data_IF_113261984264
#
_entry.id   IF_113261984264
#
_cell.length_a   1.000
_cell.length_b   1.000
_cell.length_c   1.000
_cell.angle_alpha   90.00
_cell.angle_beta   90.00
_cell.angle_gamma   90.00
#
_symmetry.space_group_name_H-M   'P 1'
#
loop_
_entity.id
_entity.type
_entity.pdbx_description
1 polymer ?
#
# COMPACT_ATOMS: atom_id res chain seq x y z
N UNK A 1 3.14 17.00 -16.28
CA UNK A 1 4.58 17.10 -16.26
C UNK A 1 5.14 17.19 -15.20
N UNK A 2 4.97 18.90 -13.65
CA UNK A 2 6.03 18.94 -12.99
C UNK A 2 5.31 18.12 -12.19
N UNK A 3 3.96 18.19 -11.51
CA UNK A 3 3.62 17.89 -10.70
C UNK A 3 3.62 15.98 -10.24
N UNK A 4 3.90 15.62 -11.45
CA UNK A 4 4.31 13.90 -11.31
C UNK A 4 4.91 13.03 -10.92
N UNK A 5 6.41 14.05 -10.71
CA UNK A 5 7.71 13.96 -10.34
C UNK A 5 7.29 14.00 -8.87
N UNK A 6 6.82 14.80 -8.18
CA UNK A 6 6.98 15.34 -6.79
C UNK A 6 6.26 14.01 -6.08
N UNK A 7 5.35 13.76 -6.56
CA UNK A 7 4.08 12.82 -6.30
C UNK A 7 4.95 11.53 -6.07
N UNK A 8 5.80 11.16 -7.65
CA UNK A 8 6.61 9.92 -7.46
C UNK A 8 7.60 9.75 -5.85
N UNK A 9 7.73 10.69 -5.74
CA UNK A 9 9.11 11.07 -5.08
C UNK A 9 8.88 11.25 -3.23
N UNK A 10 7.54 11.63 -3.13
CA UNK A 10 7.11 11.56 -2.34
C UNK A 10 6.20 10.03 -1.70
N UNK A 11 6.03 9.15 -2.05
CA UNK A 11 5.24 7.90 -2.07
C UNK A 11 7.15 6.94 -1.98
N UNK A 12 7.96 7.36 -2.42
CA UNK A 12 9.36 7.19 -2.42
C UNK A 12 9.27 5.96 -3.42
N UNK A 13 8.89 6.66 -4.73
CA UNK A 13 9.20 5.36 -6.41
C UNK A 13 9.90 6.57 -6.91
N UNK A 14 11.49 6.97 -6.38
CA UNK A 14 12.50 8.33 -6.89
C UNK A 14 13.33 6.98 -7.47
N UNK A 15 13.35 7.03 -8.85
CA UNK A 15 14.40 6.81 -9.50
C UNK A 15 14.15 6.08 -10.84
N UNK A 16 14.36 6.78 -11.67
CA UNK A 16 13.45 6.88 -13.21
C UNK A 16 15.35 5.99 -14.19
N UNK A 17 15.09 4.86 -14.37
CA UNK A 17 15.68 4.19 -15.30
C UNK A 17 15.67 4.06 -16.59
N UNK A 18 16.62 5.11 -16.61
CA UNK A 18 16.97 5.31 -18.51
C UNK A 18 17.96 4.03 -19.03
N UNK A 19 17.15 4.29 -20.33
CA UNK A 19 17.93 2.79 -20.69
C UNK A 19 18.98 3.52 -21.41
N UNK A 20 20.29 2.72 -21.10
CA UNK A 20 21.90 3.21 -21.90
C UNK A 20 22.34 2.69 -22.98
N UNK A 21 21.34 3.13 -23.55
CA UNK A 21 21.46 3.62 -25.26
C UNK A 21 20.91 5.06 -26.09
N UNK A 22 21.16 5.97 -25.20
CA UNK A 22 20.77 7.18 -25.93
C UNK A 22 21.96 8.33 -25.48
N UNK A 23 23.05 8.12 -24.75
CA UNK A 23 23.96 8.66 -24.33
C UNK A 23 25.26 8.80 -25.59
N UNK A 24 24.61 8.49 -26.53
CA UNK A 24 25.73 8.56 -27.85
C UNK A 24 25.03 9.77 -29.25
N UNK A 25 24.88 10.98 -28.58
CA UNK A 25 24.54 11.66 -29.95
C UNK A 25 24.88 12.62 -29.73
N UNK A 26 25.07 13.42 -29.62
CA UNK A 26 25.60 15.23 -30.00
C UNK A 26 25.49 15.94 -28.37
N UNK A 27 26.86 15.93 -28.33
CA UNK A 27 27.47 17.13 -27.08
C UNK A 27 27.86 18.39 -27.53
N UNK A 28 26.75 19.77 -27.27
CA UNK A 28 27.65 21.04 -26.94
C UNK A 28 27.15 21.94 -26.12
N UNK A 29 28.15 22.31 -25.20
CA UNK A 29 28.07 23.19 -24.17
C UNK A 29 28.92 24.38 -23.95
N UNK A 30 28.29 25.33 -24.77
CA UNK A 30 29.46 26.72 -24.90
C UNK A 30 28.72 27.77 -24.03
N UNK A 31 29.02 28.57 -22.74
CA UNK A 31 28.84 29.95 -22.39
C UNK A 31 29.55 31.01 -23.32
N UNK A 32 28.58 31.76 -23.40
CA UNK A 32 28.72 33.41 -24.16
C UNK A 32 29.98 34.04 -23.47
N UNK A 33 31.14 34.39 -24.00
CA UNK A 33 32.08 35.30 -23.66
C UNK A 33 31.54 36.61 -24.56
N UNK A 34 31.94 37.87 -24.20
CA UNK A 34 32.07 38.85 -24.78
C UNK A 34 33.17 39.57 -25.09
N UNK A 35 33.54 39.41 -26.97
CA UNK A 35 34.74 40.31 -27.16
C UNK A 35 34.84 40.46 -28.82
N UNK A 36 34.02 41.48 -29.83
CA UNK A 36 34.81 42.32 -30.35
C UNK A 36 35.37 41.99 -31.63
N UNK A 37 34.55 42.20 -33.00
CA UNK A 37 35.32 42.19 -34.26
C UNK A 37 35.93 41.09 -34.80
N UNK A 38 36.16 41.13 -36.11
CA UNK A 38 35.87 42.20 -37.21
C UNK A 38 35.51 41.54 -38.55
N UNK A 39 35.01 41.82 -39.71
CA UNK A 39 35.42 41.92 -40.93
C UNK A 39 34.72 40.75 -41.79
N UNK A 40 34.10 40.90 -43.06
CA UNK A 40 33.61 40.22 -43.91
C UNK A 40 34.36 40.37 -45.23
N UNK A 41 34.41 39.72 -46.45
CA UNK A 41 32.93 38.65 -46.69
C UNK A 41 33.63 37.90 -47.56
N UNK A 42 33.20 36.39 -48.78
CA UNK A 42 32.50 36.69 -50.04
C UNK A 42 31.90 35.38 -50.43
N UNK A 43 31.02 35.86 -51.08
CA UNK A 43 30.42 34.32 -52.35
C UNK A 43 30.23 32.82 -51.33
N UNK A 44 28.91 32.54 -52.32
CA UNK A 44 29.64 32.07 -53.59
C UNK A 44 29.60 30.88 -54.09
N UNK A 45 29.43 29.84 -54.99
CA UNK A 45 27.74 30.05 -55.61
C UNK A 45 27.93 28.15 -55.86
N UNK A 46 26.62 28.14 -55.67
CA UNK A 46 25.42 26.75 -56.35
C UNK A 46 26.37 25.86 -57.07
N UNK A 47 25.69 24.47 -56.42
CA UNK A 47 24.60 23.67 -57.05
C UNK A 47 25.65 22.25 -57.95
N UNK A 48 24.32 21.46 -58.16
CA UNK A 48 24.23 20.39 -59.28
C UNK A 48 24.88 18.67 -58.74
N UNK A 49 24.89 17.68 -59.16
CA UNK A 49 23.48 17.03 -59.79
C UNK A 49 23.75 15.54 -59.56
N UNK A 50 22.65 15.28 -59.69
CA UNK A 50 22.18 13.79 -60.72
C UNK A 50 22.77 12.54 -60.20
N UNK A 51 22.10 11.55 -59.80
CA UNK A 51 22.20 10.03 -60.40
C UNK A 51 23.23 8.90 -59.60
N UNK A 52 22.80 8.05 -59.71
CA UNK A 52 23.34 6.59 -59.36
C UNK A 52 23.50 5.58 -60.82
N UNK A 53 24.16 4.54 -60.52
CA UNK A 53 23.12 3.47 -60.03
C UNK A 53 24.09 2.29 -59.60
N UNK A 54 23.10 1.01 -59.15
CA UNK A 54 23.60 -0.45 -59.44
C UNK A 54 24.76 -1.04 -59.02
N UNK A 55 25.47 -1.66 -58.14
CA UNK A 55 24.78 -3.16 -58.14
C UNK A 55 25.74 -4.35 -58.35
N UNK A 56 26.18 -5.25 -57.82
CA UNK A 56 26.49 -6.16 -58.20
C UNK A 56 27.25 -7.19 -57.00
N UNK A 57 27.03 -8.60 -56.84
CA UNK A 57 26.86 -9.42 -55.79
C UNK A 57 27.70 -10.56 -56.44
N UNK A 58 28.95 -11.82 -55.44
CA UNK A 58 29.30 -12.74 -55.60
C UNK A 58 29.24 -13.60 -54.73
N UNK A 59 28.72 -15.25 -54.72
CA UNK A 59 28.61 -16.28 -53.78
C UNK A 59 30.08 -17.24 -53.99
N UNK A 60 30.35 -17.61 -52.98
CA UNK A 60 30.56 -19.09 -52.70
C UNK A 60 31.12 -19.62 -51.44
N UNK A 61 31.81 -21.04 -51.26
CA UNK A 61 30.55 -21.84 -50.49
C UNK A 61 31.44 -22.83 -49.80
N UNK A 62 31.11 -23.41 -48.51
CA UNK A 62 31.49 -24.80 -47.50
C UNK A 62 32.82 -24.94 -47.90
N UNK A 63 33.56 -25.81 -46.82
CA UNK A 63 33.34 -26.74 -46.12
C UNK A 63 33.99 -26.87 -44.95
N UNK A 64 33.66 -27.38 -43.58
CA UNK A 64 34.19 -28.58 -42.60
C UNK A 64 34.97 -29.88 -43.17
N UNK A 65 35.37 -30.68 -42.38
CA UNK A 65 36.35 -30.41 -40.76
C UNK A 65 37.63 -30.56 -40.87
N UNK A 66 37.60 -30.95 -39.42
CA UNK A 66 38.49 -32.11 -38.53
C UNK A 66 38.31 -31.96 -37.00
N UNK A 67 38.59 -33.03 -36.19
CA UNK A 67 38.98 -32.77 -34.78
C UNK A 67 40.26 -32.57 -34.29
N UNK A 68 39.99 -32.12 -33.09
CA UNK A 68 41.29 -32.24 -32.13
C UNK A 68 40.95 -32.04 -30.88
N UNK A 69 40.69 -32.67 -29.73
CA UNK A 69 40.73 -32.57 -28.54
C UNK A 69 41.28 -31.75 -27.36
N UNK A 70 40.38 -32.05 -26.17
CA UNK A 70 41.00 -31.07 -25.03
C UNK A 70 41.99 -31.65 -24.16
N UNK A 71 42.20 -30.24 -23.61
CA UNK A 71 43.26 -30.47 -21.85
C UNK A 71 42.25 -30.01 -20.92
N UNK A 72 42.43 -30.90 -19.45
CA UNK A 72 41.68 -29.75 -18.65
C UNK A 72 42.34 -28.94 -17.97
N UNK A 73 41.83 -28.76 -16.78
CA UNK A 73 42.21 -26.86 -15.88
C UNK A 73 43.00 -27.06 -15.65
N UNK A 74 43.81 -25.82 -14.97
CA UNK A 74 44.46 -25.60 -13.18
C UNK A 74 43.82 -24.32 -12.98
N UNK A 75 43.53 -24.21 -11.54
CA UNK A 75 43.09 -23.03 -10.91
C UNK A 75 44.01 -22.01 -10.42
N UNK A 76 43.22 -20.84 -10.73
CA UNK A 76 44.14 -19.30 -10.17
C UNK A 76 43.05 -19.05 -9.12
N UNK A 77 43.70 -18.69 -7.82
CA UNK A 77 42.87 -18.56 -6.51
C UNK A 77 41.89 -17.11 -6.47
N UNK A 78 41.00 -17.15 -6.87
CA UNK A 78 39.66 -16.14 -6.41
C UNK A 78 40.61 -15.25 -5.49
N UNK A 79 40.32 -14.18 -6.10
CA UNK A 79 40.56 -12.76 -4.13
C UNK A 79 39.37 -12.43 -4.19
N UNK A 80 39.53 -13.02 -2.60
CA UNK A 80 38.46 -12.52 -1.52
C UNK A 80 37.62 -10.99 -1.92
N UNK A 81 36.74 -11.09 -2.84
CA UNK A 81 35.93 -9.87 -2.58
C UNK A 81 35.57 -9.36 -1.36
N UNK A 82 35.90 -7.76 -0.88
CA UNK A 82 35.47 -7.36 0.30
C UNK A 82 34.30 -6.99 0.44
N UNK A 83 33.27 -7.38 1.52
CA UNK A 83 31.97 -6.46 1.22
C UNK A 83 32.19 -5.45 1.45
N UNK A 84 30.46 -4.54 1.34
CA UNK A 84 30.70 -3.25 1.45
C UNK A 84 30.36 -2.85 2.46
N UNK A 85 31.05 -1.68 2.98
CA UNK A 85 31.44 -1.79 4.55
C UNK A 85 29.92 -0.74 4.59
N UNK A 86 29.07 -0.43 5.74
CA UNK A 86 27.69 -0.43 6.15
C UNK A 86 28.08 1.40 6.45
N UNK A 87 27.33 2.37 6.22
CA UNK A 87 27.42 3.39 6.99
C UNK A 87 27.26 3.32 8.33
N UNK A 88 28.29 4.38 9.36
CA UNK A 88 27.71 4.14 11.19
C UNK A 88 26.76 4.82 11.16
N UNK A 89 26.20 5.59 10.12
CA UNK A 89 24.81 6.49 11.13
C UNK A 89 23.72 5.81 10.94
N UNK A 90 23.47 4.74 10.28
CA UNK A 90 22.26 4.10 9.97
C UNK A 90 22.07 3.42 11.43
N UNK A 91 20.85 3.73 12.25
CA UNK A 91 21.01 2.27 13.71
C UNK A 91 20.16 1.29 12.98
N UNK A 92 21.05 -0.14 13.62
CA UNK A 92 20.97 -1.17 13.14
C UNK A 92 19.70 -1.81 13.22
N UNK A 93 19.31 -2.53 11.96
CA UNK A 93 18.38 -3.28 11.69
C UNK A 93 17.84 -4.40 12.90
N UNK A 94 18.62 -4.75 13.67
CA UNK A 94 18.35 -5.56 14.41
C UNK A 94 17.28 -4.49 15.90
N UNK A 95 17.26 -3.44 15.65
CA UNK A 95 16.13 -2.79 16.57
C UNK A 95 14.68 -2.95 15.96
N UNK A 96 14.35 -4.12 15.15
CA UNK A 96 13.36 -4.74 14.44
C UNK A 96 12.66 -5.98 15.00
N UNK A 97 13.14 -6.34 16.22
CA UNK A 97 12.85 -7.99 16.18
C UNK A 97 11.90 -8.15 17.09
N UNK A 98 10.73 -7.14 17.33
CA UNK A 98 8.99 -7.16 17.35
C UNK A 98 8.09 -7.83 16.25
N UNK A 99 8.94 -9.72 16.18
CA UNK A 99 8.72 -10.02 15.30
C UNK A 99 8.53 -11.47 15.45
N UNK A 100 6.96 -12.35 15.48
CA UNK A 100 7.09 -12.72 13.84
C UNK A 100 5.35 -12.13 13.22
N UNK A 101 5.57 -11.74 12.65
CA UNK A 101 4.75 -11.02 11.20
C UNK A 101 5.30 -12.60 10.25
N UNK A 102 4.74 -14.09 10.62
CA UNK A 102 5.28 -14.74 10.12
C UNK A 102 3.50 -15.51 9.18
N UNK A 103 3.48 -15.96 8.25
CA UNK A 103 2.47 -16.40 7.21
C UNK A 103 2.16 -17.96 7.61
N UNK A 104 3.14 -18.66 8.76
CA UNK A 104 2.28 -19.66 9.23
C UNK A 104 1.71 -19.76 10.74
N UNK A 105 0.23 -19.92 10.96
CA UNK A 105 -0.11 -20.43 11.83
C UNK A 105 -0.49 -21.51 11.42
N UNK A 106 -0.69 -22.86 12.43
CA UNK A 106 -1.37 -23.82 11.89
C UNK A 106 -2.65 -23.96 12.29
N UNK A 107 -3.00 -25.03 10.48
CA UNK A 107 -4.39 -25.02 10.33
C UNK A 107 -5.08 -25.54 11.54
N UNK A 108 -5.99 -24.71 12.60
CA UNK A 108 -7.09 -25.67 13.02
C UNK A 108 -8.74 -25.60 12.89
N UNK A 109 -9.03 -26.79 12.66
CA UNK A 109 -10.55 -26.98 12.48
C UNK A 109 -11.43 -26.58 13.78
N UNK A 110 -12.35 -25.62 13.82
CA UNK A 110 -12.51 -25.32 15.44
C UNK A 110 -14.14 -25.34 15.19
N UNK A 111 -14.59 -26.61 16.23
CA UNK A 111 -15.70 -26.87 16.58
C UNK A 111 -16.20 -25.69 17.16
N UNK A 112 -16.92 -24.52 17.01
CA UNK A 112 -17.15 -23.10 17.36
C UNK A 112 -18.59 -23.66 18.14
N UNK A 113 -18.83 -24.02 19.46
CA UNK A 113 -19.76 -23.62 20.41
C UNK A 113 -20.06 -22.26 20.04
N UNK A 114 -21.03 -21.90 19.84
CA UNK A 114 -21.76 -20.70 19.63
C UNK A 114 -21.71 -19.51 21.17
N UNK A 115 -20.53 -18.74 21.62
CA UNK A 115 -20.60 -18.65 22.57
C UNK A 115 -21.31 -17.37 22.71
N UNK A 116 -22.75 -17.35 23.28
CA UNK A 116 -23.97 -16.33 22.99
C UNK A 116 -23.70 -14.99 23.18
N UNK A 117 -23.50 -14.01 22.71
CA UNK A 117 -23.40 -12.97 23.23
C UNK A 117 -24.33 -12.24 23.88
N UNK A 118 -23.94 -11.04 24.76
CA UNK A 118 -25.29 -10.41 25.79
C UNK A 118 -26.00 -9.50 24.00
N UNK A 119 -27.32 -9.92 24.53
CA UNK A 119 -28.50 -9.68 23.30
C UNK A 119 -28.47 -7.86 23.21
N UNK A 120 -27.86 -7.51 24.20
CA UNK A 120 -28.20 -5.87 23.65
C UNK A 120 -27.48 -4.90 23.29
N UNK A 121 -26.22 -5.97 22.57
CA UNK A 121 -24.93 -5.23 22.10
C UNK A 121 -25.89 -4.80 20.40
N UNK A 122 -26.58 -5.06 20.10
CA UNK A 122 -27.27 -4.67 18.41
C UNK A 122 -28.23 -3.74 18.79
N UNK A 123 -28.22 -2.95 19.94
CA UNK A 123 -29.73 -2.02 20.36
C UNK A 123 -29.25 -0.70 20.91
N UNK A 124 -27.60 -1.18 21.42
CA UNK A 124 -26.78 0.38 22.35
C UNK A 124 -26.88 1.36 21.37
N UNK A 125 -27.14 2.56 21.62
CA UNK A 125 -26.58 3.89 21.13
C UNK A 125 -25.17 3.87 20.50
N UNK A 126 -24.39 5.03 20.14
CA UNK A 126 -22.79 4.70 20.22
C UNK A 126 -22.17 5.34 20.74
N UNK A 127 -22.86 6.07 22.07
CA UNK A 127 -22.31 6.66 23.27
C UNK A 127 -21.88 4.93 24.80
N UNK A 128 -23.22 4.62 24.71
CA UNK A 128 -23.65 3.54 25.67
C UNK A 128 -22.98 2.07 24.39
N UNK A 129 -22.41 2.47 23.32
CA UNK A 129 -21.56 1.23 22.88
C UNK A 129 -20.14 1.43 22.96
N UNK A 130 -19.92 2.60 23.09
CA UNK A 130 -18.41 3.14 23.44
C UNK A 130 -17.78 2.62 24.96
N UNK A 131 -19.01 3.07 26.09
CA UNK A 131 -18.65 2.97 26.82
C UNK A 131 -18.68 1.54 27.31
N UNK A 132 -19.86 0.37 26.67
CA UNK A 132 -19.72 -0.90 26.65
C UNK A 132 -18.26 -1.64 26.33
N UNK A 133 -17.58 -0.87 25.35
CA UNK A 133 -16.32 -1.18 25.16
C UNK A 133 -15.29 -1.05 26.08
N UNK A 134 -14.86 -0.11 26.65
CA UNK A 134 -14.57 0.54 27.36
C UNK A 134 -14.01 -0.40 28.68
N UNK A 135 -15.31 -0.93 29.06
CA UNK A 135 -15.34 -1.50 30.43
C UNK A 135 -15.71 -3.00 30.10
N UNK A 136 -15.34 -3.61 29.24
CA UNK A 136 -15.23 -4.87 28.23
C UNK A 136 -14.31 -5.88 28.98
N UNK A 137 -15.11 -6.71 29.46
CA UNK A 137 -13.99 -8.15 30.13
C UNK A 137 -14.29 -9.23 29.14
N UNK A 138 -15.22 -8.83 28.17
CA UNK A 138 -15.52 -10.79 27.56
C UNK A 138 -14.50 -11.43 26.87
N UNK A 139 -12.89 -10.69 26.59
CA UNK A 139 -12.24 -11.72 26.40
C UNK A 139 -10.41 -11.50 27.26
N UNK A 140 -9.92 -12.31 27.09
CA UNK A 140 -8.53 -12.26 28.11
C UNK A 140 -7.75 -11.17 27.52
N UNK A 141 -7.63 -10.36 26.69
CA UNK A 141 -7.25 -8.99 26.55
C UNK A 141 -7.62 -8.00 27.21
N UNK A 142 -8.47 -8.43 27.98
CA UNK A 142 -8.45 -7.22 29.23
C UNK A 142 -7.51 -6.99 30.26
N UNK A 143 -7.09 -8.26 30.22
CA UNK A 143 -5.95 -8.36 31.22
C UNK A 143 -4.78 -7.88 31.15
N UNK A 144 -4.35 -7.14 30.11
CA UNK A 144 -3.06 -7.03 29.48
C UNK A 144 -3.18 -5.88 28.43
N UNK A 145 -4.52 -4.91 28.09
CA UNK A 145 -4.72 -3.69 27.44
C UNK A 145 -4.26 -2.85 28.62
N UNK A 146 -3.63 -1.47 27.77
CA UNK A 146 -4.17 -0.05 28.92
C UNK A 146 -4.61 0.66 28.49
N UNK A 147 -5.52 0.52 27.39
CA UNK A 147 -6.70 1.12 27.36
C UNK A 147 -7.44 0.25 26.09
N UNK A 148 -8.44 0.82 25.40
CA UNK A 148 -9.31 0.00 24.57
C UNK A 148 -9.41 0.94 23.52
N UNK A 149 -9.27 0.48 22.34
CA UNK A 149 -9.07 0.94 20.79
C UNK A 149 -10.45 0.77 20.06
N UNK A 150 -11.44 1.75 20.71
CA UNK A 150 -12.99 2.06 20.03
C UNK A 150 -13.03 1.66 18.43
N UNK A 151 -12.38 3.03 17.92
CA UNK A 151 -12.56 3.65 16.61
C UNK A 151 -12.36 4.95 16.41
N UNK A 152 -12.11 5.53 15.64
CA UNK A 152 -11.81 7.57 15.50
C UNK A 152 -12.17 8.03 13.90
N UNK A 153 -12.72 9.09 14.00
CA UNK A 153 -13.40 9.63 12.80
C UNK A 153 -14.70 10.02 12.89
N UNK A 154 -15.23 10.23 11.90
CA UNK A 154 -16.44 10.84 11.34
C UNK A 154 -17.18 9.58 11.69
N UNK A 155 -18.91 9.56 12.73
CA UNK A 155 -19.79 9.15 12.61
C UNK A 155 -20.55 8.13 11.50
N UNK A 156 -20.97 9.79 10.67
CA UNK A 156 -21.55 9.62 9.72
C UNK A 156 -20.60 9.15 8.33
N UNK A 157 -19.49 8.70 8.34
CA UNK A 157 -18.79 8.12 7.60
C UNK A 157 -19.10 7.52 6.05
N UNK A 158 -19.32 8.13 5.76
CA UNK A 158 -19.42 7.06 3.92
C UNK A 158 -18.13 6.21 3.77
N UNK A 159 -17.05 6.02 4.49
CA UNK A 159 -16.14 5.56 4.18
C UNK A 159 -15.31 4.70 5.41
N UNK A 160 -15.18 3.30 5.92
CA UNK A 160 -15.10 2.65 6.79
C UNK A 160 -13.71 1.85 6.40
N UNK A 161 -12.52 2.11 7.16
CA UNK A 161 -11.39 1.18 7.29
C UNK A 161 -11.64 0.47 8.10
N UNK A 162 -11.02 -0.69 7.88
CA UNK A 162 -11.10 -1.81 8.86
C UNK A 162 -10.01 -2.76 9.08
N UNK A 163 -9.12 -2.30 10.38
CA UNK A 163 -7.48 -2.92 10.27
C UNK A 163 -7.95 -4.41 11.42
N UNK A 164 -6.63 -5.01 11.59
CA UNK A 164 -6.69 -6.30 12.28
C UNK A 164 -7.07 -5.98 13.70
N UNK A 165 -5.67 -5.67 14.69
CA UNK A 165 -5.93 -5.43 16.23
C UNK A 165 -5.03 -4.08 16.47
N UNK A 166 -5.23 -3.74 17.73
CA UNK A 166 -4.06 -2.06 18.06
C UNK A 166 -3.00 -2.71 18.45
N UNK A 167 -1.61 -1.98 17.81
CA UNK A 167 -0.48 -1.88 18.22
C UNK A 167 -0.13 -1.21 19.61
N UNK A 168 1.20 -1.26 19.84
CA UNK A 168 1.64 -0.71 21.09
C UNK A 168 1.30 0.67 21.22
N UNK A 169 1.59 1.78 20.10
CA UNK A 169 0.90 2.97 20.56
C UNK A 169 -0.06 3.38 20.56
N UNK A 170 -1.08 2.39 19.52
CA UNK A 170 -2.52 2.41 20.07
C UNK A 170 -3.32 1.89 21.15
N UNK A 171 -2.64 1.05 21.69
CA UNK A 171 -2.98 0.46 23.44
C UNK A 171 -2.71 1.88 24.15
N UNK A 172 -1.55 2.46 23.67
CA UNK A 172 -1.37 3.63 24.57
C UNK A 172 -1.97 4.83 25.03
N UNK A 173 -2.25 5.33 23.49
CA UNK A 173 -3.46 6.39 23.16
C UNK A 173 -4.87 6.08 23.16
N UNK A 174 -5.16 4.85 23.31
CA UNK A 174 -6.90 4.57 22.88
C UNK A 174 -7.20 4.45 21.57
N UNK A 175 -6.43 5.32 20.94
CA UNK A 175 -6.33 5.54 19.23
C UNK A 175 -6.04 4.33 17.58
N UNK A 176 -6.55 4.05 17.09
CA UNK A 176 -6.33 3.35 16.24
C UNK A 176 -5.39 3.92 14.97
N UNK A 177 -4.52 3.61 14.75
CA UNK A 177 -3.16 3.53 13.60
C UNK A 177 -3.12 5.35 14.05
N UNK A 178 -1.54 5.12 15.27
CA UNK A 178 -1.44 6.07 15.79
C UNK A 178 0.21 6.24 15.26
N UNK A 179 0.87 4.65 15.39
CA UNK A 179 2.24 4.63 14.62
C UNK A 179 2.46 5.10 13.13
N UNK A 180 3.48 4.34 12.91
CA UNK A 180 3.92 4.65 11.33
C UNK A 180 3.17 3.67 10.52
N UNK A 181 2.36 2.76 10.87
CA UNK A 181 1.76 2.49 9.80
C UNK A 181 0.48 3.46 9.36
N UNK A 182 0.10 4.10 10.72
CA UNK A 182 -0.72 5.05 10.27
C UNK A 182 -0.56 6.19 10.00
N UNK A 183 0.95 6.87 9.89
CA UNK A 183 1.66 7.72 8.85
C UNK A 183 1.17 7.48 7.83
N UNK A 184 1.25 6.08 7.10
CA UNK A 184 1.28 5.75 6.08
C UNK A 184 -0.19 5.49 5.52
N UNK A 185 -1.41 5.33 6.37
CA UNK A 185 -2.81 4.84 6.06
C UNK A 185 -3.48 6.64 5.85
N UNK A 186 -2.30 7.58 6.84
CA UNK A 186 -3.08 9.18 6.31
C UNK A 186 -2.68 9.54 4.86
N UNK A 187 -1.48 8.77 4.32
CA UNK A 187 -1.01 9.53 3.29
C UNK A 187 -1.75 8.90 2.53
N UNK A 188 -2.38 7.50 2.16
CA UNK A 188 -3.26 6.72 1.81
C UNK A 188 -4.70 7.37 1.54
N UNK A 189 -5.02 7.91 2.38
CA UNK A 189 -6.27 8.80 2.71
C UNK A 189 -6.43 10.19 1.58
N UNK A 190 -5.32 10.96 2.41
CA UNK A 190 -5.15 12.07 1.02
C UNK A 190 -4.39 11.97 -0.37
N UNK A 191 -4.49 11.01 -0.83
CA UNK A 191 -4.33 10.59 -1.97
C UNK A 191 -5.81 9.82 -2.84
N UNK A 192 -6.71 9.92 -1.93
CA UNK A 192 -8.10 9.82 -2.28
C UNK A 192 -8.48 11.04 -2.02
N UNK A 193 -8.29 11.95 -1.82
CA UNK A 193 -8.45 13.42 -1.14
C UNK A 193 -9.69 13.33 0.55
N UNK A 194 -9.65 12.23 0.76
CA UNK A 194 -9.77 12.19 2.68
C UNK A 194 -9.20 12.15 3.39
N UNK A 195 -9.84 12.28 4.58
CA UNK A 195 -9.18 12.80 6.00
C UNK A 195 -9.40 12.15 7.06
N UNK A 196 -8.93 11.41 8.30
CA UNK A 196 -9.64 10.73 9.09
C UNK A 196 -10.47 11.39 10.20
N UNK A 197 -10.31 12.94 9.83
CA UNK A 197 -11.58 13.88 10.47
C UNK A 197 -12.78 14.11 9.90
N UNK A 198 -12.59 13.75 8.61
CA UNK A 198 -13.81 14.02 7.51
C UNK A 198 -14.34 13.11 6.66
N UNK A 199 -15.55 12.13 6.57
CA UNK A 199 -16.27 11.53 5.55
C UNK A 199 -15.56 10.10 5.87
N UNK A 200 -14.38 9.82 6.79
CA UNK A 200 -13.82 8.48 7.11
C UNK A 200 -14.46 7.96 8.50
N UNK A 201 -14.31 6.65 9.23
CA UNK A 201 -14.23 6.16 10.08
C UNK A 201 -13.14 5.19 9.90
N UNK A 202 -12.08 5.04 10.94
CA UNK A 202 -10.88 4.14 11.35
C UNK A 202 -11.34 2.90 12.44
N UNK A 203 -11.51 1.77 12.48
CA UNK A 203 -11.13 0.60 13.49
C UNK A 203 -10.51 -0.20 13.04
N UNK A 204 -10.28 -1.43 13.57
CA UNK A 204 -10.18 -2.74 14.18
C UNK A 204 -11.09 -3.85 15.09
N UNK A 205 -11.09 -4.96 14.06
CA UNK A 205 -12.16 -5.70 14.32
C UNK A 205 -12.29 -6.24 15.64
N UNK A 206 -10.68 -6.24 16.38
CA UNK A 206 -10.82 -6.05 17.93
C UNK A 206 -10.09 -4.98 18.82
N UNK A 207 -10.45 -5.05 19.77
CA UNK A 207 -10.21 -3.46 20.74
C UNK A 207 -9.47 -3.34 21.50
N UNK A 208 -8.62 -4.39 21.88
CA UNK A 208 -7.71 -4.58 22.55
C UNK A 208 -6.42 -5.05 22.14
N UNK A 209 -5.27 -4.62 22.76
CA UNK A 209 -4.14 -5.09 22.23
C UNK A 209 -3.46 -6.97 22.46
N UNK A 210 -3.05 -7.46 21.25
CA UNK A 210 -3.06 -9.05 21.83
C UNK A 210 -1.43 -8.69 21.96
N UNK A 211 -0.84 -9.68 23.55
CA UNK A 211 0.11 -10.27 23.66
C UNK A 211 1.31 -10.09 22.86
N UNK A 212 2.51 -9.31 22.66
CA UNK A 212 3.56 -9.24 21.80
C UNK A 212 2.82 -9.04 20.55
N UNK A 213 1.79 -8.24 20.18
CA UNK A 213 1.66 -8.17 18.58
C UNK A 213 0.90 -9.30 17.86
N UNK A 214 0.87 -10.22 18.49
CA UNK A 214 0.28 -11.86 17.97
C UNK A 214 -0.97 -11.95 17.25
N UNK A 215 -1.03 -12.50 16.07
CA UNK A 215 -2.58 -12.57 15.72
C UNK A 215 -3.38 -12.87 16.49
N UNK A 216 -4.57 -11.74 16.45
CA UNK A 216 -6.21 -12.47 17.35
C UNK A 216 -6.36 -13.87 17.57
N UNK A 217 -6.58 -14.33 18.26
CA UNK A 217 -7.28 -15.86 18.36
C UNK A 217 -9.03 -15.62 18.19
N UNK A 218 -9.47 -16.73 17.30
CA UNK A 218 -10.75 -16.80 16.83
C UNK A 218 -11.84 -16.88 17.80
N UNK A 219 -11.47 -16.59 18.92
CA UNK A 219 -12.69 -16.61 20.47
C UNK A 219 -12.48 -14.89 20.43
N UNK A 220 -11.51 -14.85 20.55
CA UNK A 220 -11.23 -13.04 20.83
C UNK A 220 -12.14 -12.26 19.80
N UNK A 221 -11.93 -12.70 18.38
CA UNK A 221 -12.57 -12.03 16.89
C UNK A 221 -14.11 -12.02 18.04
N UNK A 222 -14.60 -13.87 17.59
CA UNK A 222 -16.21 -13.91 17.81
C UNK A 222 -17.05 -13.06 19.20
N UNK A 223 -15.92 -12.84 20.45
CA UNK A 223 -16.41 -12.10 21.50
C UNK A 223 -15.84 -10.75 21.07
N UNK A 224 -15.59 -9.69 20.27
CA UNK A 224 -15.09 -8.44 19.84
C UNK A 224 -15.98 -8.33 18.73
N UNK A 225 -16.29 -8.81 17.65
CA UNK A 225 -16.95 -8.61 16.59
C UNK A 225 -18.52 -7.92 16.43
N UNK A 226 -18.78 -8.31 17.71
CA UNK A 226 -20.15 -7.65 17.54
C UNK A 226 -20.27 -6.26 18.15
N UNK A 227 -19.37 -5.49 18.53
CA UNK A 227 -18.66 -4.05 18.67
C UNK A 227 -18.67 -3.63 17.16
N UNK A 228 -18.06 -4.40 16.35
CA UNK A 228 -17.93 -4.04 14.77
C UNK A 228 -19.29 -3.79 14.04
N UNK A 229 -19.40 -5.20 14.33
CA UNK A 229 -20.88 -4.92 13.43
C UNK A 229 -22.02 -3.58 13.87
N UNK A 230 -21.69 -3.62 15.33
CA UNK A 230 -22.91 -2.28 15.86
C UNK A 230 -22.45 -0.96 15.12
N UNK A 231 -20.84 -1.03 14.93
CA UNK A 231 -20.40 0.27 14.70
C UNK A 231 -20.45 0.15 13.34
N UNK A 232 -20.40 -0.69 12.33
CA UNK A 232 -20.86 -0.32 10.68
C UNK A 232 -22.25 -0.35 10.80
N UNK A 233 -23.44 -0.61 11.65
CA UNK A 233 -24.53 -0.39 11.55
C UNK A 233 -25.21 0.84 12.00
N UNK A 234 -24.26 2.01 12.65
CA UNK A 234 -24.28 2.47 13.33
C UNK A 234 -23.95 4.05 12.26
N UNK A 235 -22.73 3.81 11.57
CA UNK A 235 -22.15 4.96 11.06
C UNK A 235 -22.61 4.61 9.19
N UNK A 236 -23.31 3.01 9.01
CA UNK A 236 -23.85 3.05 7.76
C UNK A 236 -22.91 3.23 6.78
N UNK A 237 -21.54 3.19 6.48
CA UNK A 237 -20.55 3.19 5.38
C UNK A 237 -21.37 2.74 3.98
N UNK A 238 -21.34 3.66 3.13
CA UNK A 238 -21.03 3.23 1.18
C UNK A 238 -19.82 2.53 1.01
N UNK A 239 -18.97 2.49 1.69
CA UNK A 239 -17.79 1.64 1.55
C UNK A 239 -16.88 1.37 2.61
N UNK A 240 -16.29 -0.06 2.53
CA UNK A 240 -15.42 -0.79 3.89
C UNK A 240 -14.08 -0.94 2.95
N UNK A 241 -12.97 -0.46 3.60
CA UNK A 241 -11.66 -0.88 3.22
C UNK A 241 -11.12 -2.28 4.31
N UNK A 242 -10.81 -3.47 4.11
CA UNK A 242 -10.08 -3.96 5.38
C UNK A 242 -8.44 -4.23 4.53
N UNK A 243 -8.15 -3.93 5.51
CA UNK A 243 -6.82 -3.72 5.84
C UNK A 243 -5.91 -4.72 6.30
N UNK A 244 -5.61 -5.75 5.21
CA UNK A 244 -4.53 -7.00 5.64
C UNK A 244 -5.69 -8.08 5.93
N UNK A 245 -4.52 -9.20 5.63
CA UNK A 245 -4.97 -10.44 5.41
C UNK A 245 -6.45 -10.49 6.63
N UNK A 246 -5.96 -10.46 7.69
CA UNK A 246 -6.76 -10.87 9.46
C UNK A 246 -8.15 -10.01 8.83
N UNK A 247 -8.54 -9.02 8.66
CA UNK A 247 -9.13 -7.84 8.73
C UNK A 247 -10.33 -8.50 7.88
N UNK A 248 -9.81 -8.92 6.28
CA UNK A 248 -10.67 -9.68 5.60
C UNK A 248 -11.16 -10.53 5.49
N UNK A 249 -10.11 -11.58 6.24
CA UNK A 249 -11.16 -12.99 6.76
C UNK A 249 -11.66 -12.85 7.69
N UNK A 250 -11.70 -12.22 8.50
CA UNK A 250 -12.61 -11.78 9.85
C UNK A 250 -14.00 -11.50 9.49
N UNK A 251 -14.06 -10.35 8.05
CA UNK A 251 -15.50 -9.90 7.87
C UNK A 251 -16.10 -10.78 7.02
N UNK A 252 -14.99 -11.12 6.19
CA UNK A 252 -15.85 -12.07 4.85
C UNK A 252 -16.03 -13.25 5.37
N UNK A 253 -15.89 -13.78 6.64
CA UNK A 253 -16.04 -15.03 7.02
C UNK A 253 -15.20 -16.01 5.99
N UNK A 254 -14.27 -15.97 5.05
CA UNK A 254 -13.11 -17.21 4.15
C UNK A 254 -12.09 -16.99 4.22
N UNK A 255 -11.56 -18.36 4.83
CA UNK A 255 -10.03 -18.57 4.65
C UNK A 255 -9.92 -18.76 3.50
N UNK A 256 -9.02 -17.37 2.78
CA UNK A 256 -8.35 -17.54 1.83
C UNK A 256 -7.07 -16.16 2.11
N UNK A 257 -6.06 -16.28 0.80
CA UNK A 257 -4.83 -15.74 0.98
C UNK A 257 -5.06 -13.83 0.71
N UNK A 258 -4.40 -13.34 1.07
CA UNK A 258 -4.39 -11.80 0.41
C UNK A 258 -4.79 -11.27 -1.29
N UNK A 259 -3.60 -12.20 -1.80
CA UNK A 259 -3.92 -11.99 -3.31
C UNK A 259 -4.88 -12.46 -3.62
N UNK A 260 -6.01 -13.75 -3.21
CA UNK A 260 -7.04 -14.05 -4.05
C UNK A 260 -7.97 -13.49 -3.29
N UNK A 261 -8.14 -12.26 -2.25
CA UNK A 261 -9.20 -11.15 -1.74
C UNK A 261 -9.04 -9.98 -2.48
N UNK A 262 -7.38 -9.75 -2.81
CA UNK A 262 -7.22 -8.90 -3.39
C UNK A 262 -8.30 -8.18 -4.63
N UNK A 263 -7.85 -6.95 -5.61
CA UNK A 263 -8.48 -6.78 -6.61
C UNK A 263 -9.92 -6.78 -7.18
N UNK A 264 -10.86 -7.39 -6.01
CA UNK A 264 -11.70 -7.52 -6.30
C UNK A 264 -12.96 -7.19 -5.26
N UNK A 265 -14.23 -6.45 -5.62
CA UNK A 265 -15.24 -5.93 -3.94
C UNK A 265 -16.02 -7.62 -4.26
N UNK A 266 -16.21 -7.28 -2.58
CA UNK A 266 -16.99 -8.02 -1.75
C UNK A 266 -18.10 -7.38 -1.35
N UNK A 267 -18.93 -7.89 -0.47
CA UNK A 267 -19.91 -7.27 0.36
C UNK A 267 -20.25 -7.94 1.58
N UNK A 268 -20.36 -7.35 2.68
CA UNK A 268 -20.81 -7.40 4.21
C UNK A 268 -21.63 -6.70 4.87
N UNK A 269 -22.30 -7.45 4.76
CA UNK A 269 -24.30 -6.65 5.23
C UNK A 269 -24.93 -5.41 4.46
N UNK A 270 -24.77 -5.81 3.13
CA UNK A 270 -25.13 -5.07 2.00
C UNK A 270 -23.96 -3.72 1.55
N UNK A 271 -23.21 -3.76 2.53
CA UNK A 271 -21.77 -2.57 2.04
C UNK A 271 -20.87 -3.12 1.19
N UNK A 272 -20.16 -3.21 0.25
CA UNK A 272 -19.17 -3.31 -0.66
C UNK A 272 -18.04 -3.20 0.32
N UNK A 273 -17.07 -4.21 0.08
CA UNK A 273 -15.90 -4.43 0.70
C UNK A 273 -14.76 -4.05 -0.12
N UNK A 274 -13.77 -3.74 -0.20
CA UNK A 274 -12.33 -3.58 -0.80
C UNK A 274 -11.89 -4.33 -0.04
N UNK A 275 -10.64 -4.68 -0.40
CA UNK A 275 -9.14 -5.85 0.44
C UNK A 275 -8.32 -5.28 -0.12
N UNK A 276 -7.51 -4.41 0.68
CA UNK A 276 -6.32 -4.55 0.46
C UNK A 276 -5.20 -4.45 1.81
N UNK A 277 -3.51 -4.21 1.31
CA UNK A 277 -2.54 -4.87 2.40
C UNK A 277 -2.56 -3.79 3.80
N UNK A 278 -2.07 -4.32 4.38
CA UNK A 278 -2.29 -3.39 5.83
C UNK A 278 -0.98 -2.45 5.73
N UNK A 279 -1.29 -1.34 6.20
CA UNK A 279 -0.07 -0.60 6.42
C UNK A 279 1.54 -0.51 6.65
N UNK A 280 1.41 -1.75 7.92
CA UNK A 280 2.43 -2.19 8.40
C UNK A 280 3.36 -3.07 7.65
N UNK A 281 2.37 -3.71 6.70
CA UNK A 281 3.53 -4.45 5.44
C UNK A 281 3.72 -3.81 4.37
N UNK A 282 2.59 -2.64 3.64
CA UNK A 282 3.58 -2.08 2.96
C UNK A 282 5.01 -1.02 3.17
N UNK A 283 5.02 -0.82 4.66
CA UNK A 283 6.68 -0.29 5.08
C UNK A 283 7.17 -1.23 4.97
N UNK A 284 7.16 -2.70 4.81
CA UNK A 284 8.26 -3.47 4.80
C UNK A 284 8.68 -4.17 3.29
N UNK A 285 7.69 -3.89 2.38
CA UNK A 285 7.41 -4.08 1.04
C UNK A 285 6.89 -3.06 0.12
N UNK A 286 7.73 -1.98 -0.08
CA UNK A 286 7.35 -1.11 -0.35
C UNK A 286 6.69 -1.20 -2.21
N UNK A 287 7.45 -2.20 -3.11
CA UNK A 287 6.68 -2.29 -4.15
C UNK A 287 5.34 -2.83 -4.17
N UNK A 288 4.69 -3.04 -3.34
CA UNK A 288 3.22 -3.46 -2.94
C UNK A 288 2.37 -2.64 -2.47
N UNK A 289 2.98 -1.00 -2.62
CA UNK A 289 2.76 0.33 -2.31
C UNK A 289 1.82 0.33 -3.52
N UNK A 290 2.23 0.38 -4.67
CA UNK A 290 1.75 0.18 -6.13
C UNK A 290 0.26 -0.60 -6.50
N UNK A 291 0.04 -2.01 -5.63
CA UNK A 291 -0.93 -2.58 -5.65
C UNK A 291 -2.07 -2.27 -4.61
N UNK A 292 -1.62 -2.10 -3.77
CA UNK A 292 -2.29 -1.16 -2.58
C UNK A 292 -3.28 -0.07 -3.27
N UNK A 293 -2.44 0.83 -4.19
CA UNK A 293 -3.07 1.78 -5.05
C UNK A 293 -3.94 1.40 -5.99
N UNK A 294 -4.36 0.59 -6.32
CA UNK A 294 -4.83 -0.21 -7.27
C UNK A 294 -5.94 -0.53 -6.92
N UNK A 295 -6.30 -1.00 -5.33
CA UNK A 295 -7.10 -1.29 -4.22
C UNK A 295 -7.90 -0.24 -4.14
N UNK A 296 -6.95 1.00 -3.61
CA UNK A 296 -7.87 1.97 -3.57
C UNK A 296 -8.47 3.00 -4.84
N UNK A 297 -8.29 2.71 -5.68
CA UNK A 297 -8.44 3.25 -6.88
C UNK A 297 -10.69 2.36 -7.33
N UNK A 298 -10.04 0.61 -6.80
CA UNK A 298 -11.27 0.03 -6.91
C UNK A 298 -11.98 0.59 -5.61
N UNK A 299 -12.04 0.61 -4.76
CA UNK A 299 -12.76 1.04 -3.81
C UNK A 299 -13.81 2.61 -3.62
N UNK A 300 -12.59 3.72 -4.60
CA UNK A 300 -13.40 4.96 -5.06
C UNK A 300 -14.62 5.18 -6.16
N UNK A 301 -14.14 3.35 -6.64
CA UNK A 301 -15.24 3.00 -7.70
C UNK A 301 -16.62 2.67 -7.22
N UNK A 302 -16.06 1.63 -6.09
CA UNK A 302 -17.27 0.88 -5.55
C UNK A 302 -17.87 1.60 -4.48
N UNK A 303 -17.20 3.01 -4.16
CA UNK A 303 -17.88 3.93 -3.53
C UNK A 303 -18.88 4.91 -4.33
N UNK A 304 -18.55 5.42 -5.51
CA UNK A 304 -19.30 5.79 -6.88
C UNK A 304 -20.30 4.79 -7.30
N UNK A 305 -20.38 3.83 -7.47
CA UNK A 305 -21.07 2.56 -7.95
C UNK A 305 -22.26 2.32 -6.22
N UNK A 306 -21.93 2.89 -5.22
CA UNK A 306 -23.05 2.58 -4.15
C UNK A 306 -23.47 3.98 -3.94
N UNK A 307 -23.00 5.16 -4.34
CA UNK A 307 -23.95 6.85 -4.50
C UNK A 307 -24.91 6.56 -5.54
N UNK A 308 -24.56 5.99 -6.95
CA UNK A 308 -25.35 5.91 -7.85
C UNK A 308 -26.50 5.12 -7.69
N UNK A 309 -26.17 3.71 -7.04
CA UNK A 309 -27.74 2.65 -6.29
C UNK A 309 -28.25 3.96 -5.09
N UNK A 310 -28.21 4.28 -4.66
CA UNK A 310 -28.48 5.16 -3.79
C UNK A 310 -29.21 6.55 -4.45
N UNK A 311 -29.32 6.99 -5.65
CA UNK A 311 -29.76 7.94 -6.49
C UNK A 311 -28.89 9.63 -5.88
N UNK A 312 -28.00 9.45 -5.35
CA UNK A 312 -27.46 10.20 -5.10
C UNK A 312 -26.19 10.49 -6.32
N UNK A 313 -26.22 12.07 -6.85
CA UNK A 313 -25.42 12.36 -8.09
C UNK A 313 -24.16 12.36 -7.29
N UNK A 314 -22.82 12.08 -7.63
CA UNK A 314 -21.38 12.23 -6.79
C UNK A 314 -20.95 13.63 -7.51
N UNK A 315 -20.74 14.40 -6.17
CA UNK A 315 -20.55 15.81 -5.80
C UNK A 315 -19.01 16.28 -6.24
N UNK A 316 -18.95 16.58 -7.52
CA UNK A 316 -17.92 17.14 -8.02
C UNK A 316 -17.24 18.08 -6.99
N UNK A 317 -17.39 18.62 -6.00
CA UNK A 317 -17.28 19.45 -5.26
C UNK A 317 -16.53 18.87 -3.92
N UNK A 318 -16.77 17.95 -3.41
CA UNK A 318 -16.52 17.38 -2.29
C UNK A 318 -14.67 17.64 -1.93
N UNK A 319 -13.52 17.90 -2.83
CA UNK A 319 -12.13 18.29 -2.77
C UNK A 319 -12.59 20.03 -2.24
N UNK A 320 -13.47 20.92 -2.39
CA UNK A 320 -13.09 22.10 -2.51
C UNK A 320 -13.73 22.87 -0.90
N UNK A 321 -14.88 22.29 -0.90
CA UNK A 321 -15.70 22.96 0.46
C UNK A 321 -15.02 22.79 1.71
N UNK A 322 -14.44 24.33 2.23
CA UNK A 322 -14.02 25.13 2.93
C UNK A 322 -12.95 25.35 4.03
N UNK A 323 -11.49 25.47 2.83
CA UNK A 323 -10.60 26.27 3.63
C UNK A 323 -11.53 27.70 3.39
N UNK A 324 -12.06 28.23 4.38
CA UNK A 324 -13.14 29.32 4.06
C UNK A 324 -13.30 30.07 5.39
N UNK A 325 -12.89 30.35 6.68
CA UNK A 325 -13.11 31.59 7.57
C UNK A 325 -11.91 31.77 8.76
#
# INVERSE_FOLDING_TARGET
MAFDEILLDELGIGTVWVRRRMAEAGASVETPVVAVAKAEPTGDVAAKESQAPQAEASITKREEPVQARAPQAEARPAKRAESPSVDPDLPPLEAYDDLPWTDEAPIHEPSIEQAAAPDDIPTLDWDALAARVSDCQRCRLCERRTNTVFGVGDREADWMLIGEAPGENEDKQGEPFVGQAGKLLDNMLRSLTLSRESNVYIANVIKCRPPGNRNPELEEVARCEPFLQRQVALVKPKVIVALGRFAAQSLLKIEASIASLRGRVHEYHGVPVVVTYHPAYLLRSLPDKSKAWADLCLARGAYRDALEKLGVQPSADDGARKGAR
#
